data_IF_647200432250
#
_entry.id   IF_647200432250
#
_cell.length_a   1.000
_cell.length_b   1.000
_cell.length_c   1.000
_cell.angle_alpha   90.00
_cell.angle_beta   90.00
_cell.angle_gamma   90.00
#
_symmetry.space_group_name_H-M   'P 1'
#
loop_
_entity.id
_entity.type
_entity.pdbx_description
1 polymer ?
#
# COMPACT_ATOMS: atom_id res chain seq x y z
N UNK A 1 -16.68 38.40 -2.19
CA UNK A 1 -16.51 37.20 -1.62
C UNK A 1 -17.33 36.16 -2.50
N UNK A 2 -18.22 35.96 -2.99
CA UNK A 2 -18.70 35.45 -4.38
C UNK A 2 -17.68 34.74 -5.51
N UNK A 3 -16.88 35.94 -5.92
CA UNK A 3 -15.82 35.15 -6.60
C UNK A 3 -14.56 34.15 -6.24
N UNK A 4 -14.51 34.55 -4.62
CA UNK A 4 -13.74 33.75 -4.08
C UNK A 4 -14.09 32.90 -3.81
N UNK A 5 -15.20 32.15 -3.69
CA UNK A 5 -16.24 30.87 -2.97
C UNK A 5 -16.40 30.19 -4.33
N UNK A 6 -16.89 30.92 -5.74
CA UNK A 6 -16.78 30.07 -6.62
C UNK A 6 -15.33 30.11 -7.49
N UNK A 7 -14.51 30.67 -7.01
CA UNK A 7 -12.82 29.71 -7.65
C UNK A 7 -12.39 28.84 -6.69
N UNK A 8 -13.04 28.55 -6.04
CA UNK A 8 -12.28 27.37 -4.62
C UNK A 8 -13.51 26.17 -4.78
N UNK A 9 -14.45 26.63 -5.50
CA UNK A 9 -15.52 25.98 -5.51
C UNK A 9 -14.67 24.83 -7.00
N UNK A 10 -14.37 25.77 -8.16
CA UNK A 10 -13.81 25.41 -9.29
C UNK A 10 -12.73 24.49 -9.16
N UNK A 11 -11.99 25.06 -8.10
CA UNK A 11 -10.49 24.14 -8.10
C UNK A 11 -10.85 22.82 -7.01
N UNK A 12 -12.07 22.79 -6.11
CA UNK A 12 -12.14 21.63 -5.30
C UNK A 12 -13.32 20.47 -6.19
N UNK A 13 -13.92 21.05 -7.06
CA UNK A 13 -14.46 20.50 -8.28
C UNK A 13 -13.30 19.43 -9.51
N UNK A 14 -12.19 19.96 -9.70
CA UNK A 14 -11.39 19.62 -10.67
C UNK A 14 -10.55 18.79 -9.91
N UNK A 15 -10.04 19.04 -8.59
CA UNK A 15 -9.25 17.87 -7.55
C UNK A 15 -10.31 16.51 -7.54
N UNK A 16 -11.58 16.58 -7.41
CA UNK A 16 -12.64 15.52 -6.57
C UNK A 16 -12.94 14.94 -8.21
N UNK A 17 -12.99 15.33 -9.31
CA UNK A 17 -12.90 14.54 -10.32
C UNK A 17 -11.69 14.02 -11.03
N UNK A 18 -10.76 14.37 -10.09
CA UNK A 18 -9.59 13.52 -10.41
C UNK A 18 -9.24 12.26 -9.78
N UNK A 19 -9.91 12.18 -8.48
CA UNK A 19 -9.82 11.10 -7.59
C UNK A 19 -10.51 9.86 -8.33
N UNK A 20 -9.67 8.88 -8.77
CA UNK A 20 -9.55 7.31 -9.20
C UNK A 20 -9.91 6.53 -7.83
N UNK A 21 -11.18 5.89 -7.26
CA UNK A 21 -11.18 5.04 -5.72
C UNK A 21 -12.19 3.94 -6.47
N UNK A 22 -11.42 2.64 -5.86
CA UNK A 22 -12.19 1.41 -5.82
C UNK A 22 -12.04 0.84 -4.93
N UNK A 23 -13.29 -0.07 -4.39
CA UNK A 23 -13.08 -0.42 -2.72
C UNK A 23 -13.00 -2.10 -2.81
N UNK A 24 -12.52 -2.74 -2.44
CA UNK A 24 -12.47 -4.42 -2.78
C UNK A 24 -12.34 -4.91 -1.65
N UNK A 25 -13.55 -4.97 -1.01
CA UNK A 25 -13.88 -6.07 0.38
C UNK A 25 -13.49 -7.63 -0.11
N UNK A 26 -12.42 -8.09 0.84
CA UNK A 26 -11.57 -9.12 0.94
C UNK A 26 -12.33 -10.36 1.81
N UNK A 27 -12.97 -11.41 1.66
CA UNK A 27 -13.64 -12.48 2.31
C UNK A 27 -13.12 -13.56 2.60
N UNK A 28 -12.26 -14.04 1.22
CA UNK A 28 -11.64 -15.43 1.23
C UNK A 28 -10.61 -15.82 2.68
N UNK A 29 -10.22 -15.05 3.02
CA UNK A 29 -9.66 -15.34 4.68
C UNK A 29 -9.53 -13.82 5.71
N UNK A 30 -8.57 -13.68 6.65
CA UNK A 30 -8.12 -12.60 7.23
C UNK A 30 -7.14 -13.07 7.99
N UNK A 31 -6.54 -12.38 9.17
CA UNK A 31 -5.45 -12.67 9.83
C UNK A 31 -5.74 -13.88 10.43
N UNK A 32 -6.40 -15.01 10.95
CA UNK A 32 -6.41 -15.78 11.08
C UNK A 32 -5.85 -16.66 10.78
N UNK A 33 -5.58 -16.73 9.56
CA UNK A 33 -5.06 -18.15 8.10
C UNK A 33 -3.44 -17.13 8.33
N UNK A 34 -3.26 -16.30 8.25
CA UNK A 34 -2.03 -15.51 8.04
C UNK A 34 -1.09 -15.98 9.33
N UNK A 35 -2.16 -16.11 10.62
CA UNK A 35 -1.28 -16.09 11.82
C UNK A 35 -1.06 -17.65 11.96
N UNK A 36 -1.56 -19.11 10.79
CA UNK A 36 -1.50 -19.81 11.38
C UNK A 36 0.05 -19.88 10.68
N UNK A 37 0.37 -19.36 9.69
CA UNK A 37 1.29 -19.32 8.84
C UNK A 37 2.53 -19.05 9.36
N UNK A 38 2.40 -18.18 11.17
CA UNK A 38 3.53 -18.12 11.47
C UNK A 38 4.00 -16.27 11.02
N UNK A 39 3.46 -15.24 10.33
CA UNK A 39 3.49 -14.44 9.76
C UNK A 39 3.51 -13.26 10.10
N UNK A 40 3.67 -12.11 10.23
CA UNK A 40 2.85 -10.58 10.38
C UNK A 40 1.87 -10.40 9.57
N UNK A 41 0.06 -10.66 9.71
CA UNK A 41 -0.98 -10.37 9.00
C UNK A 41 -0.62 -8.65 8.31
N UNK A 42 0.33 -8.19 8.67
CA UNK A 42 0.45 -6.48 7.82
C UNK A 42 1.86 -7.03 7.21
N UNK A 43 2.78 -7.44 7.22
CA UNK A 43 3.99 -7.84 5.97
C UNK A 43 3.58 -8.17 5.30
N UNK A 44 2.24 -9.44 5.72
CA UNK A 44 2.05 -10.37 4.65
C UNK A 44 1.58 -9.66 3.78
N UNK A 45 0.25 -8.63 3.98
CA UNK A 45 -0.63 -7.40 3.03
C UNK A 45 0.38 -6.81 2.49
N UNK A 46 1.99 -6.20 2.76
CA UNK A 46 3.11 -5.41 2.37
C UNK A 46 3.19 -6.86 1.30
N UNK A 47 4.15 -7.16 1.18
CA UNK A 47 4.43 -7.98 0.12
C UNK A 47 3.64 -8.34 -1.00
N UNK A 48 2.39 -9.22 -0.23
CA UNK A 48 1.53 -9.07 -1.76
C UNK A 48 1.31 -8.16 -2.10
N UNK A 49 1.04 -6.33 -1.65
CA UNK A 49 1.16 -5.53 -2.58
C UNK A 49 1.91 -5.06 -3.67
N UNK A 50 3.38 -5.84 -3.28
CA UNK A 50 4.38 -5.35 -3.80
C UNK A 50 4.50 -6.61 -5.10
N UNK A 51 3.93 -7.56 -4.47
CA UNK A 51 3.73 -8.51 -5.93
C UNK A 51 2.99 -8.12 -6.91
N UNK A 52 1.23 -7.42 -6.26
CA UNK A 52 0.41 -7.06 -7.22
C UNK A 52 1.14 -5.82 -8.46
N UNK A 53 1.64 -4.90 -7.44
CA UNK A 53 2.24 -3.72 -8.06
C UNK A 53 2.95 -4.49 -9.18
N UNK A 54 4.06 -5.35 -9.22
CA UNK A 54 5.23 -5.54 -10.01
C UNK A 54 4.25 -6.15 -11.11
N UNK A 55 3.04 -6.98 -10.79
CA UNK A 55 1.83 -7.79 -11.85
C UNK A 55 1.69 -6.95 -12.92
N UNK A 56 0.85 -5.39 -12.28
CA UNK A 56 0.80 -4.52 -13.15
C UNK A 56 1.54 -3.88 -13.80
N UNK A 57 2.67 -3.43 -13.27
CA UNK A 57 3.47 -2.43 -14.11
C UNK A 57 4.97 -2.95 -14.88
N UNK A 58 5.10 -4.17 -14.06
CA UNK A 58 6.83 -4.85 -14.32
C UNK A 58 7.62 -4.02 -13.82
N UNK A 59 7.92 -2.90 -12.76
CA UNK A 59 9.03 -2.49 -11.89
C UNK A 59 8.40 -2.56 -10.32
N UNK A 60 9.38 -2.45 -9.77
CA UNK A 60 9.29 -1.97 -8.46
C UNK A 60 9.11 -0.41 -8.15
N UNK A 61 8.97 -0.17 -7.00
CA UNK A 61 8.91 1.07 -6.51
C UNK A 61 8.96 1.25 -5.07
N UNK A 62 9.45 2.60 -5.29
CA UNK A 62 9.54 3.04 -3.41
C UNK A 62 8.61 3.10 -2.99
N UNK A 63 8.14 2.37 -1.54
CA UNK A 63 6.96 2.15 -1.28
C UNK A 63 7.08 2.72 0.28
N UNK A 64 6.34 3.39 0.84
CA UNK A 64 5.85 4.32 1.87
C UNK A 64 4.87 3.37 2.78
N UNK A 65 5.47 3.05 4.13
CA UNK A 65 4.62 2.82 5.22
C UNK A 65 4.50 3.67 6.43
N UNK A 66 3.76 3.72 6.78
CA UNK A 66 3.63 4.64 8.42
C UNK A 66 3.79 3.66 9.57
N UNK A 67 4.79 3.91 10.28
CA UNK A 67 4.93 3.02 11.68
C UNK A 67 4.47 4.61 12.96
N UNK A 68 3.96 3.91 13.47
CA UNK A 68 3.57 5.11 15.08
C UNK A 68 5.12 5.08 15.64
N UNK A 69 4.99 6.46 16.17
CA UNK A 69 6.38 6.37 17.44
C UNK A 69 5.78 6.94 18.47
N UNK A 70 4.39 6.74 18.51
CA UNK A 70 4.12 6.75 20.20
C UNK A 70 5.23 6.66 21.76
N UNK A 71 5.63 5.23 21.41
CA UNK A 71 6.28 5.02 22.46
C UNK A 71 7.47 6.49 23.13
N UNK A 72 7.61 7.77 21.73
CA UNK A 72 8.11 8.51 22.42
C UNK A 72 7.62 10.21 22.45
N UNK A 73 7.91 10.45 23.10
CA UNK A 73 7.25 11.98 23.67
C UNK A 73 7.23 12.90 21.98
N UNK A 74 5.80 13.22 21.86
CA UNK A 74 5.53 13.94 20.77
C UNK A 74 5.73 13.00 19.52
N UNK A 75 6.08 11.61 19.94
CA UNK A 75 6.10 11.00 18.72
C UNK A 75 5.26 10.98 17.35
N UNK A 76 5.57 11.06 16.06
CA UNK A 76 3.99 11.22 15.21
C UNK A 76 4.63 9.76 14.40
N UNK A 77 5.08 9.68 13.20
CA UNK A 77 5.57 8.69 12.15
C UNK A 77 6.80 8.23 11.78
N UNK A 78 7.25 7.80 11.25
CA UNK A 78 8.49 7.10 10.91
C UNK A 78 8.04 6.50 9.43
N UNK A 79 8.93 5.94 8.43
CA UNK A 79 8.31 5.57 7.10
C UNK A 79 9.28 4.24 7.37
N UNK A 80 8.69 2.84 7.31
CA UNK A 80 8.83 1.51 6.88
C UNK A 80 9.14 1.71 5.19
N UNK A 81 10.03 0.73 5.11
CA UNK A 81 10.30 1.09 3.50
C UNK A 81 10.25 -0.72 3.04
N UNK A 82 8.91 -1.08 3.02
CA UNK A 82 8.69 -2.48 2.42
C UNK A 82 9.20 -2.82 0.79
N UNK A 83 9.55 -2.45 0.80
CA UNK A 83 10.05 -2.72 -0.96
C UNK A 83 11.64 -2.71 -0.44
N UNK A 84 12.31 -3.82 -0.09
CA UNK A 84 13.18 -4.57 0.03
C UNK A 84 13.68 -5.40 -1.07
N UNK A 85 14.99 -6.11 -0.89
CA UNK A 85 15.69 -6.86 -1.90
C UNK A 85 15.23 -7.89 -1.29
N UNK A 86 14.90 -8.42 -0.24
CA UNK A 86 14.12 -9.75 -0.06
C UNK A 86 12.75 -9.80 -0.41
N UNK A 87 12.15 -8.78 -0.58
CA UNK A 87 10.78 -8.57 -1.26
C UNK A 87 10.83 -8.66 -2.68
N UNK A 88 11.98 -8.34 -3.04
CA UNK A 88 12.12 -8.63 -4.75
C UNK A 88 12.59 -9.94 -5.23
N UNK A 89 13.25 -10.06 -4.40
CA UNK A 89 13.66 -11.55 -4.90
C UNK A 89 12.23 -12.53 -4.31
N UNK A 90 11.70 -12.71 -3.47
CA UNK A 90 9.72 -13.10 -3.17
C UNK A 90 9.26 -12.95 -4.73
N UNK A 91 8.97 -11.78 -5.14
CA UNK A 91 8.05 -11.84 -5.78
C UNK A 91 8.76 -12.05 -7.55
N UNK A 92 9.96 -12.13 -7.58
CA UNK A 92 10.58 -12.73 -8.82
C UNK A 92 10.60 -14.07 -8.94
N UNK A 93 10.49 -14.58 -7.61
CA UNK A 93 10.26 -15.87 -7.58
C UNK A 93 8.94 -16.40 -7.62
N UNK A 94 8.03 -15.90 -7.46
CA UNK A 94 6.50 -15.45 -7.61
C UNK A 94 5.95 -15.52 -9.04
N UNK A 95 6.32 -14.81 -9.78
CA UNK A 95 6.73 -14.34 -11.80
C UNK A 95 7.46 -15.72 -11.82
N UNK A 96 8.35 -16.44 -11.46
CA UNK A 96 9.00 -17.27 -12.56
C UNK A 96 7.80 -18.96 -12.61
N UNK A 97 7.04 -19.09 -13.70
CA UNK A 97 6.70 -19.96 -14.26
C UNK A 97 6.86 -21.32 -13.79
N UNK A 98 8.35 -21.44 -13.75
CA UNK A 98 9.15 -22.67 -13.77
C UNK A 98 9.86 -22.85 -12.22
N UNK A 99 9.39 -21.93 -11.30
CA UNK A 99 9.68 -22.61 -9.84
C UNK A 99 8.67 -23.16 -9.35
N UNK A 100 8.82 -24.35 -9.26
CA UNK A 100 7.83 -25.59 -8.44
C UNK A 100 8.16 -25.18 -6.33
#
# INVERSE_FOLDING_TARGET
CQTVINSSLKVAKALADDVDMHIIPFSEFGKGLIKKCKTSPDGFIQIALQLAHFRDKGKFCLTYEASMTRLFREGRTETVRSCTTQTCDFVHAMMNNKAT
#
